data_IF_334446885324
#
_entry.id   IF_334446885324
#
_cell.length_a   1.000
_cell.length_b   1.000
_cell.length_c   1.000
_cell.angle_alpha   90.00
_cell.angle_beta   90.00
_cell.angle_gamma   90.00
#
_symmetry.space_group_name_H-M   'P 1'
#
loop_
_entity.id
_entity.type
_entity.pdbx_description
1 polymer ?
#
# COMPACT_ATOMS: atom_id res chain seq x y z
N UNK A 1 -27.35 30.10 16.50
CA UNK A 1 -27.33 29.50 17.77
C UNK A 1 -25.99 29.14 18.58
N UNK A 2 -25.57 29.24 19.55
CA UNK A 2 -24.10 28.88 20.05
C UNK A 2 -24.40 27.81 21.50
N UNK A 3 -23.98 26.36 20.66
CA UNK A 3 -23.70 25.65 21.93
C UNK A 3 -22.38 25.55 22.66
N UNK A 4 -22.49 26.08 23.90
CA UNK A 4 -20.87 25.69 24.75
C UNK A 4 -20.85 24.24 24.79
N UNK A 5 -19.25 24.18 25.40
CA UNK A 5 -19.10 23.01 25.44
C UNK A 5 -19.04 22.40 26.94
N UNK A 6 -19.92 21.14 27.40
CA UNK A 6 -20.12 21.20 28.91
C UNK A 6 -18.93 20.08 28.42
N UNK A 7 -18.44 20.75 30.15
CA UNK A 7 -17.15 20.30 31.08
C UNK A 7 -17.98 19.13 31.69
N UNK A 8 -17.22 17.86 31.10
CA UNK A 8 -17.27 16.34 31.57
C UNK A 8 -15.83 15.98 32.29
N UNK A 9 -15.78 15.98 33.77
CA UNK A 9 -14.60 15.02 33.99
C UNK A 9 -14.81 13.60 34.64
N UNK A 10 -13.77 13.06 33.77
CA UNK A 10 -14.27 11.89 33.69
C UNK A 10 -13.50 11.26 35.53
N UNK A 11 -14.12 11.01 36.27
CA UNK A 11 -13.43 10.81 37.46
C UNK A 11 -12.89 8.71 36.92
N UNK A 12 -12.34 8.41 37.46
CA UNK A 12 -11.93 6.53 37.55
C UNK A 12 -11.94 6.20 38.93
N UNK A 13 -13.50 5.30 38.55
CA UNK A 13 -13.84 4.75 40.06
C UNK A 13 -12.36 3.77 39.98
N UNK A 14 -12.30 3.50 41.32
CA UNK A 14 -11.58 2.15 41.83
C UNK A 14 -11.90 0.73 41.79
N UNK A 15 -11.74 0.36 40.51
CA UNK A 15 -12.97 -0.95 40.25
C UNK A 15 -11.71 -1.61 39.22
N UNK A 16 -11.05 -1.11 38.23
CA UNK A 16 -10.71 -1.59 36.82
C UNK A 16 -8.92 -2.08 36.99
N UNK A 17 -8.51 -2.21 38.39
CA UNK A 17 -7.47 -2.21 38.53
C UNK A 17 -6.72 -4.04 38.84
N UNK A 18 -7.79 -5.18 38.77
CA UNK A 18 -7.76 -6.26 38.51
C UNK A 18 -7.10 -7.56 37.39
N UNK A 19 -7.47 -6.52 36.54
CA UNK A 19 -7.55 -7.25 34.74
C UNK A 19 -6.07 -6.47 34.10
N UNK A 20 -5.62 -5.20 34.89
CA UNK A 20 -4.21 -4.84 34.23
C UNK A 20 -3.20 -5.37 34.74
N UNK A 21 -3.86 -6.57 36.08
CA UNK A 21 -2.50 -6.90 36.85
C UNK A 21 -2.39 -8.04 36.62
N UNK A 22 -3.43 -9.07 35.76
CA UNK A 22 -3.71 -10.45 35.31
C UNK A 22 -2.73 -10.01 33.81
N UNK A 23 -2.77 -9.47 32.81
CA UNK A 23 -1.79 -8.77 31.85
C UNK A 23 -0.40 -9.59 32.17
N UNK A 24 -0.01 -8.46 33.64
CA UNK A 24 1.04 -8.45 33.45
C UNK A 24 1.84 -9.72 33.74
N UNK A 25 0.91 -10.72 34.69
CA UNK A 25 1.75 -12.24 35.19
C UNK A 25 1.68 -13.10 34.02
N UNK A 26 1.18 -12.90 32.76
CA UNK A 26 1.25 -13.50 31.55
C UNK A 26 2.70 -13.34 31.22
N UNK A 27 2.83 -11.87 31.26
CA UNK A 27 3.95 -11.46 30.59
C UNK A 27 5.71 -12.06 31.03
N UNK A 28 5.62 -12.99 31.44
CA UNK A 28 6.84 -13.53 31.96
C UNK A 28 7.81 -14.57 31.56
N UNK A 29 7.27 -14.78 30.62
CA UNK A 29 7.68 -16.35 29.82
C UNK A 29 8.08 -16.03 27.98
N UNK A 30 7.82 -15.05 27.66
CA UNK A 30 8.18 -14.91 26.71
C UNK A 30 9.66 -14.14 26.12
N UNK A 31 10.26 -14.90 25.17
CA UNK A 31 11.92 -14.97 24.90
C UNK A 31 11.68 -13.11 24.14
N UNK A 32 12.75 -11.60 24.79
CA UNK A 32 13.13 -10.86 24.19
C UNK A 32 13.72 -11.24 22.53
N UNK A 33 12.50 -11.03 21.77
CA UNK A 33 13.05 -11.21 20.27
C UNK A 33 14.28 -10.07 20.27
N UNK A 34 15.41 -10.16 19.89
CA UNK A 34 15.90 -8.95 19.57
C UNK A 34 14.85 -8.01 18.36
N UNK A 35 14.36 -6.71 18.60
CA UNK A 35 13.82 -6.02 17.72
C UNK A 35 15.55 -5.65 16.88
N UNK A 36 15.25 -6.06 15.30
CA UNK A 36 15.96 -5.01 14.49
C UNK A 36 15.67 -4.01 14.26
N UNK A 37 16.37 -3.00 14.13
CA UNK A 37 16.32 -1.57 13.98
C UNK A 37 15.82 -1.62 12.74
N UNK A 38 14.66 -1.18 11.92
CA UNK A 38 13.80 -1.26 10.90
C UNK A 38 13.72 0.28 10.27
N UNK A 39 15.46 0.88 10.58
CA UNK A 39 15.54 2.11 9.46
C UNK A 39 15.98 1.86 8.62
N UNK A 40 14.92 0.90 7.52
CA UNK A 40 15.21 0.67 6.37
C UNK A 40 15.08 2.15 5.26
N UNK A 41 15.74 2.80 5.88
CA UNK A 41 15.57 3.86 4.15
C UNK A 41 17.90 3.74 4.12
N UNK A 42 17.75 3.37 3.04
CA UNK A 42 18.87 3.29 2.66
C UNK A 42 20.04 4.48 2.85
N UNK A 43 20.84 4.42 3.47
CA UNK A 43 22.09 5.27 3.56
C UNK A 43 22.25 5.82 2.08
N UNK A 44 22.83 7.08 2.38
CA UNK A 44 22.81 8.13 1.27
C UNK A 44 24.14 7.02 0.21
N UNK A 45 25.39 6.43 0.90
CA UNK A 45 25.92 5.51 0.42
C UNK A 45 25.45 4.42 -0.01
N UNK A 46 24.47 3.62 0.70
CA UNK A 46 23.87 2.18 0.24
C UNK A 46 22.94 2.88 -1.24
N UNK A 47 22.31 4.07 -1.22
CA UNK A 47 22.13 4.35 -2.08
C UNK A 47 22.35 4.65 -3.56
N UNK A 48 23.73 5.32 -3.33
CA UNK A 48 24.59 5.29 -4.04
C UNK A 48 24.94 4.06 -4.88
N UNK A 49 25.19 3.18 -3.75
CA UNK A 49 25.85 2.28 -4.16
C UNK A 49 24.62 0.93 -5.17
N UNK A 50 23.75 1.25 -4.59
CA UNK A 50 22.72 0.37 -5.22
C UNK A 50 22.40 1.26 -7.21
N UNK A 51 22.40 2.44 -6.54
CA UNK A 51 21.93 3.33 -8.12
C UNK A 51 23.06 2.90 -8.89
N UNK A 52 24.86 2.69 -8.31
CA UNK A 52 25.83 2.62 -9.46
C UNK A 52 25.95 1.30 -9.96
N UNK A 53 25.54 0.13 -8.71
CA UNK A 53 25.12 -1.51 -9.49
C UNK A 53 24.00 -1.35 -9.65
N UNK A 54 22.62 -0.73 -10.13
CA UNK A 54 21.78 -0.65 -11.13
C UNK A 54 22.12 0.12 -12.11
N UNK A 55 22.91 0.93 -12.36
CA UNK A 55 23.78 1.29 -13.92
C UNK A 55 23.64 0.61 -14.58
N UNK A 56 24.27 -0.49 -14.13
CA UNK A 56 25.21 -1.83 -14.82
C UNK A 56 23.69 -2.00 -15.65
N UNK A 57 22.31 -2.20 -14.97
CA UNK A 57 21.23 -2.56 -16.14
C UNK A 57 20.80 -1.87 -16.59
N UNK A 58 20.60 -0.61 -16.51
CA UNK A 58 20.11 0.34 -17.33
C UNK A 58 21.49 1.09 -18.78
N UNK A 59 22.59 1.07 -18.17
CA UNK A 59 23.53 1.47 -19.24
C UNK A 59 23.65 0.33 -20.67
N UNK A 60 23.38 -0.79 -20.70
CA UNK A 60 23.36 -1.02 -22.27
C UNK A 60 21.96 -1.65 -23.21
N UNK A 61 21.42 -0.82 -22.58
CA UNK A 61 20.03 -0.99 -23.43
C UNK A 61 19.75 -0.54 -24.45
N UNK A 62 19.87 -1.41 -25.39
CA UNK A 62 19.93 -1.38 -27.01
C UNK A 62 18.31 -1.06 -28.04
N UNK A 63 17.01 -0.21 -27.30
CA UNK A 63 15.89 -0.28 -27.54
C UNK A 63 16.14 1.53 -27.88
N UNK A 64 15.78 1.68 -29.15
CA UNK A 64 14.82 2.82 -29.19
C UNK A 64 13.79 3.51 -28.39
N UNK A 65 13.78 4.67 -28.16
CA UNK A 65 12.75 5.76 -27.08
C UNK A 65 11.42 4.81 -27.49
N UNK A 66 11.09 4.61 -29.27
CA UNK A 66 9.82 4.23 -29.56
C UNK A 66 9.39 2.77 -29.46
N UNK A 67 10.50 2.09 -29.45
CA UNK A 67 10.19 0.39 -29.06
C UNK A 67 10.50 0.68 -27.73
N UNK A 68 10.79 1.56 -26.64
CA UNK A 68 10.39 1.01 -25.16
C UNK A 68 9.01 1.85 -24.62
N UNK A 69 8.70 2.48 -25.47
CA UNK A 69 7.21 3.74 -24.89
C UNK A 69 6.33 2.09 -25.98
N UNK A 70 6.37 1.78 -26.72
CA UNK A 70 5.53 0.75 -27.35
C UNK A 70 5.33 -0.48 -26.84
N UNK A 71 6.54 -1.03 -26.10
CA UNK A 71 6.59 -2.19 -25.51
C UNK A 71 6.26 -1.99 -23.78
N UNK A 72 6.08 -0.52 -23.50
CA UNK A 72 5.46 -0.36 -21.84
C UNK A 72 4.14 -0.27 -22.12
N UNK A 73 3.53 0.02 -23.52
CA UNK A 73 2.46 0.32 -23.80
C UNK A 73 1.40 -1.67 -23.90
N UNK A 74 2.37 -1.91 -24.98
CA UNK A 74 1.53 -3.12 -25.08
C UNK A 74 1.80 -4.28 -23.72
N UNK A 75 2.27 -4.41 -22.83
CA UNK A 75 2.11 -5.05 -21.64
C UNK A 75 1.72 -4.15 -20.34
N UNK A 76 1.25 -3.22 -20.45
CA UNK A 76 0.85 -1.97 -19.00
C UNK A 76 -0.55 -2.54 -18.73
N UNK A 77 -0.40 -2.66 -17.49
CA UNK A 77 -1.80 -3.46 -16.58
C UNK A 77 -2.97 -2.68 -16.75
N UNK A 78 -4.09 -3.26 -16.53
CA UNK A 78 -5.09 -2.71 -16.13
C UNK A 78 -5.26 -3.18 -14.84
N UNK A 79 -5.55 -2.03 -13.98
CA UNK A 79 -5.65 -1.52 -12.88
C UNK A 79 -7.16 -1.34 -12.61
N UNK A 80 -7.99 -2.16 -11.27
CA UNK A 80 -8.71 -2.53 -11.02
C UNK A 80 -8.88 -1.66 -9.87
N UNK A 81 -9.90 -0.58 -9.45
CA UNK A 81 -9.30 -0.07 -7.81
C UNK A 81 -10.66 -0.13 -7.42
N UNK A 82 -10.68 -0.43 -5.86
CA UNK A 82 -12.03 -0.90 -4.87
C UNK A 82 -13.17 0.43 -5.66
N UNK A 83 -14.27 0.25 -5.36
CA UNK A 83 -14.96 1.17 -5.74
C UNK A 83 -15.65 2.24 -4.73
N UNK A 84 -14.92 2.13 -3.39
CA UNK A 84 -15.34 2.84 -2.42
C UNK A 84 -13.98 3.56 -1.98
N UNK A 85 -12.95 3.41 -2.60
CA UNK A 85 -11.49 4.10 -2.88
C UNK A 85 -11.54 5.49 -2.88
N UNK A 86 -11.04 6.54 -2.23
CA UNK A 86 -10.88 8.36 -2.01
C UNK A 86 -9.41 8.38 -2.10
N UNK A 87 -8.55 7.44 -2.24
CA UNK A 87 -7.00 7.95 -2.26
C UNK A 87 -6.32 7.24 -3.76
N UNK A 88 -6.78 8.05 -4.80
CA UNK A 88 -6.98 7.59 -6.39
C UNK A 88 -5.29 7.67 -6.62
N UNK A 89 -5.21 7.09 -7.63
CA UNK A 89 -3.67 6.91 -8.35
C UNK A 89 -3.49 8.88 -8.66
N UNK A 90 -2.69 9.58 -8.88
CA UNK A 90 -2.50 10.67 -9.84
C UNK A 90 -1.33 10.95 -10.25
N UNK A 91 -1.27 11.90 -12.02
CA UNK A 91 0.07 12.12 -12.44
C UNK A 91 1.03 12.55 -11.41
N UNK A 92 2.26 12.27 -11.00
CA UNK A 92 3.19 12.56 -10.06
C UNK A 92 3.87 14.08 -10.84
N UNK A 93 4.00 14.41 -12.20
CA UNK A 93 4.41 15.71 -12.17
C UNK A 93 3.56 16.78 -12.04
N UNK A 94 2.39 16.30 -12.32
CA UNK A 94 1.26 17.40 -12.29
C UNK A 94 1.13 17.76 -10.60
N UNK A 95 1.27 16.53 -8.88
CA UNK A 95 1.50 17.05 -7.85
C UNK A 95 2.83 17.76 -7.56
N UNK A 96 3.82 17.24 -8.29
CA UNK A 96 4.65 17.95 -8.04
C UNK A 96 4.98 19.50 -8.45
N UNK A 97 4.41 19.97 -9.64
CA UNK A 97 4.09 20.85 -10.03
C UNK A 97 3.01 22.14 -9.00
N UNK A 98 2.62 20.96 -8.97
CA UNK A 98 1.42 21.93 -7.53
C UNK A 98 1.69 22.12 -6.14
N UNK A 99 2.74 21.10 -5.91
CA UNK A 99 3.12 21.20 -4.22
C UNK A 99 3.70 22.36 -4.00
N UNK A 100 4.16 22.57 -2.73
CA UNK A 100 5.27 23.56 -2.69
C UNK A 100 6.20 22.81 -1.40
N UNK A 101 7.41 23.33 -1.70
CA UNK A 101 8.75 22.60 -0.67
C UNK A 101 8.27 23.15 0.73
N UNK A 102 7.96 22.20 2.07
CA UNK A 102 7.75 22.75 3.24
C UNK A 102 9.70 23.40 4.07
N UNK A 103 9.24 23.68 4.39
CA UNK A 103 10.45 24.20 5.83
C UNK A 103 11.55 23.81 6.01
N UNK A 104 11.82 22.58 5.61
CA UNK A 104 12.72 21.58 5.48
C UNK A 104 13.69 20.95 4.46
N UNK A 105 13.03 22.19 3.52
CA UNK A 105 13.42 22.04 1.68
C UNK A 105 13.18 20.90 1.30
N UNK A 106 12.68 19.84 1.93
CA UNK A 106 12.77 17.73 1.53
C UNK A 106 11.79 17.56 1.72
N UNK A 107 10.59 18.11 2.11
CA UNK A 107 9.08 17.90 2.04
C UNK A 107 8.11 18.25 1.01
N UNK A 108 7.31 17.63 0.23
CA UNK A 108 6.20 18.40 -0.57
C UNK A 108 4.87 18.53 0.20
N UNK A 109 4.49 19.92 0.38
CA UNK A 109 3.17 20.22 0.99
C UNK A 109 1.91 19.74 -0.27
N UNK A 110 1.91 18.79 0.01
CA UNK A 110 0.80 18.48 -1.23
C UNK A 110 -0.81 19.91 -1.64
N UNK A 111 -0.89 20.07 -2.28
CA UNK A 111 -2.45 20.45 -1.58
C UNK A 111 -3.64 19.87 -1.43
N UNK A 112 -4.39 20.12 -0.61
CA UNK A 112 -4.93 19.08 0.19
C UNK A 112 -6.58 18.49 -1.19
N UNK A 113 -6.74 19.66 -2.07
CA UNK A 113 -7.84 19.10 -3.37
C UNK A 113 -7.08 18.28 -4.14
N UNK A 114 -5.70 18.07 -4.32
CA UNK A 114 -5.08 17.05 -5.08
C UNK A 114 -5.07 15.87 -3.72
N UNK A 115 -5.23 15.61 -2.73
CA UNK A 115 -4.67 14.32 -1.98
C UNK A 115 -5.70 12.91 -2.16
N UNK A 116 -6.78 13.58 -3.06
CA UNK A 116 -7.54 12.61 -3.58
C UNK A 116 -7.32 11.82 -4.69
N UNK A 117 -6.59 12.24 -5.06
CA UNK A 117 -5.82 11.54 -6.68
C UNK A 117 -6.84 12.17 -7.75
N UNK A 118 -6.52 11.64 -8.89
CA UNK A 118 -7.35 12.38 -10.22
C UNK A 118 -8.84 11.71 -10.10
N UNK A 119 -9.61 12.27 -10.81
CA UNK A 119 -10.70 12.07 -10.80
C UNK A 119 -11.47 10.85 -11.13
N UNK A 120 -12.74 10.45 -11.20
CA UNK A 120 -13.28 9.09 -11.66
C UNK A 120 -13.90 9.74 -12.58
N UNK A 121 -14.24 9.16 -13.91
CA UNK A 121 -15.47 9.34 -15.15
C UNK A 121 -16.82 8.91 -14.96
N UNK A 122 -17.73 9.46 -15.08
CA UNK A 122 -18.53 8.76 -15.09
C UNK A 122 -19.09 7.38 -15.73
N UNK A 123 -18.22 6.83 -16.25
CA UNK A 123 -18.47 5.36 -16.47
C UNK A 123 -17.94 4.49 -15.48
N UNK A 124 -16.98 5.45 -14.61
CA UNK A 124 -16.20 3.80 -13.48
C UNK A 124 -15.00 3.84 -14.26
N UNK A 125 -14.26 4.75 -15.28
CA UNK A 125 -13.12 4.46 -15.70
C UNK A 125 -12.53 5.92 -15.03
N UNK A 126 -10.96 5.72 -15.02
CA UNK A 126 -9.75 6.81 -14.72
C UNK A 126 -8.61 7.15 -15.55
N UNK A 127 -7.64 8.38 -15.14
CA UNK A 127 -6.52 8.55 -15.92
C UNK A 127 -6.15 9.18 -15.37
N UNK A 128 -4.67 8.73 -15.07
CA UNK A 128 -3.57 8.86 -14.08
C UNK A 128 -2.43 8.66 -14.88
N UNK A 129 -1.30 9.31 -14.99
CA UNK A 129 -0.16 8.75 -15.82
C UNK A 129 0.77 8.18 -14.77
N UNK A 130 1.16 7.06 -15.50
CA UNK A 130 2.11 5.66 -14.28
C UNK A 130 3.41 6.09 -14.87
N UNK A 131 4.20 5.71 -14.77
CA UNK A 131 6.19 5.88 -15.03
C UNK A 131 6.16 4.32 -15.27
N UNK A 132 6.88 4.16 -16.49
CA UNK A 132 7.07 2.80 -16.86
C UNK A 132 8.43 2.71 -17.02
N UNK A 133 9.56 1.30 -16.70
CA UNK A 133 10.71 1.14 -16.98
C UNK A 133 10.77 0.22 -17.43
N UNK A 134 11.77 0.26 -18.89
CA UNK A 134 12.11 -1.14 -19.06
C UNK A 134 13.48 -1.61 -18.89
N UNK A 135 13.80 -2.39 -18.14
CA UNK A 135 15.47 -3.26 -17.68
C UNK A 135 15.54 -4.19 -19.19
N UNK A 136 16.18 -4.39 -20.02
CA UNK A 136 16.70 -5.30 -20.79
C UNK A 136 18.28 -5.86 -20.12
N UNK A 137 18.36 -7.62 -20.19
CA UNK A 137 18.89 -7.99 -19.94
C UNK A 137 19.14 -8.34 -17.82
N UNK A 138 17.77 -8.53 -17.74
CA UNK A 138 17.64 -8.18 -16.14
C UNK A 138 18.33 -9.88 -15.72
N UNK A 139 17.93 -10.64 -14.57
CA UNK A 139 18.01 -11.73 -14.13
C UNK A 139 17.31 -13.00 -14.83
N UNK A 140 18.39 -14.23 -14.83
CA UNK A 140 17.91 -14.92 -15.91
C UNK A 140 18.17 -14.57 -17.62
N UNK A 141 18.63 -13.20 -17.54
CA UNK A 141 18.89 -12.60 -19.28
C UNK A 141 17.02 -12.65 -19.99
N UNK A 142 16.66 -11.34 -19.07
CA UNK A 142 15.01 -11.39 -19.53
C UNK A 142 14.91 -10.07 -19.73
N UNK A 143 13.68 -9.38 -20.06
CA UNK A 143 13.16 -8.11 -20.52
C UNK A 143 12.05 -8.24 -18.97
N UNK A 144 12.53 -6.79 -18.60
CA UNK A 144 11.19 -6.52 -17.35
C UNK A 144 11.07 -5.41 -17.60
N UNK A 145 9.61 -5.08 -17.15
CA UNK A 145 8.94 -4.01 -17.48
C UNK A 145 8.04 -3.66 -16.09
N UNK A 146 8.34 -2.30 -15.59
CA UNK A 146 8.08 -1.95 -14.30
C UNK A 146 6.80 -1.21 -14.55
N UNK A 147 6.26 -0.89 -13.79
CA UNK A 147 4.48 0.32 -13.75
C UNK A 147 4.71 0.60 -12.36
N UNK A 148 4.88 2.05 -12.29
CA UNK A 148 5.14 2.90 -10.88
C UNK A 148 3.70 3.86 -10.84
N UNK A 149 2.49 3.65 -9.76
CA UNK A 149 1.85 4.08 -9.71
C UNK A 149 1.97 4.93 -8.23
N UNK A 150 1.28 6.52 -8.75
CA UNK A 150 1.65 7.62 -7.65
C UNK A 150 0.23 7.76 -7.70
N UNK A 151 0.18 7.53 -5.44
CA UNK A 151 -0.83 8.10 -4.40
C UNK A 151 -0.41 8.85 -4.08
N UNK A 152 -1.71 10.10 -4.06
CA UNK A 152 -1.30 11.20 -2.64
C UNK A 152 -1.22 10.90 -1.43
N UNK A 153 -2.17 10.18 -1.44
CA UNK A 153 -2.22 9.24 0.33
C UNK A 153 -2.08 7.91 0.32
N UNK A 154 -1.73 7.19 1.32
CA UNK A 154 -2.02 5.66 1.77
C UNK A 154 -3.64 5.81 2.85
N UNK A 155 -4.30 5.47 2.97
CA UNK A 155 -5.09 5.21 3.38
C UNK A 155 -5.38 4.86 4.23
N UNK A 156 -6.26 4.51 5.15
CA UNK A 156 -6.50 4.02 6.46
C UNK A 156 -6.47 2.14 6.20
N UNK A 157 -5.61 1.73 7.10
CA UNK A 157 -5.36 0.50 7.06
C UNK A 157 -6.28 -0.57 7.53
N UNK A 158 -7.00 -1.28 6.52
CA UNK A 158 -7.58 -2.46 6.33
C UNK A 158 -7.31 -3.34 7.58
N UNK A 159 -8.48 -3.74 8.20
CA UNK A 159 -8.39 -5.02 9.16
C UNK A 159 -9.39 -5.99 9.01
N UNK A 160 -9.79 -7.09 9.58
CA UNK A 160 -10.41 -8.16 9.38
C UNK A 160 -10.29 -8.98 11.10
N UNK A 161 -11.36 -9.17 11.43
CA UNK A 161 -11.88 -9.93 12.32
C UNK A 161 -12.43 -10.86 12.17
N UNK A 162 -12.09 -11.92 12.95
CA UNK A 162 -13.66 -13.01 13.52
C UNK A 162 -14.34 -12.67 14.75
N UNK A 163 -15.25 -13.31 14.25
CA UNK A 163 -16.52 -12.87 15.41
C UNK A 163 -17.03 -13.95 16.22
N UNK A 164 -16.86 -14.12 17.31
CA UNK A 164 -18.02 -15.11 18.04
C UNK A 164 -19.43 -14.77 18.50
N UNK A 165 -20.24 -15.91 17.29
CA UNK A 165 -21.79 -15.54 16.98
C UNK A 165 -22.03 -16.68 17.96
N UNK A 166 -21.75 -17.39 19.12
CA UNK A 166 -22.57 -18.51 19.87
C UNK A 166 -22.70 -19.81 19.06
N UNK A 167 -23.48 -20.21 18.90
CA UNK A 167 -23.58 -21.93 18.00
C UNK A 167 -23.67 -21.91 17.06
N UNK A 168 -23.90 -20.69 16.41
CA UNK A 168 -23.78 -20.30 14.60
C UNK A 168 -22.36 -20.53 14.27
N UNK A 169 -21.14 -20.20 14.91
CA UNK A 169 -19.44 -20.59 14.93
C UNK A 169 -19.24 -21.49 14.57
N UNK A 170 -20.27 -23.02 15.22
CA UNK A 170 -19.86 -23.82 14.35
C UNK A 170 -20.60 -24.17 13.70
N UNK A 171 -20.80 -23.75 12.81
CA UNK A 171 -21.54 -23.69 11.17
C UNK A 171 -20.65 -22.98 9.99
N UNK A 172 -20.37 -21.74 10.46
CA UNK A 172 -19.88 -20.97 9.51
C UNK A 172 -19.10 -19.62 11.03
N UNK A 173 -17.78 -19.21 10.25
CA UNK A 173 -17.09 -17.92 10.77
C UNK A 173 -17.87 -16.83 10.05
N UNK A 174 -18.11 -16.04 11.18
CA UNK A 174 -18.67 -14.53 10.98
C UNK A 174 -17.18 -13.85 10.89
N UNK A 175 -16.95 -12.63 9.92
CA UNK A 175 -16.02 -11.96 9.62
C UNK A 175 -16.55 -10.81 9.04
N UNK A 176 -15.66 -9.90 10.12
CA UNK A 176 -16.15 -8.06 9.71
C UNK A 176 -15.03 -7.72 9.02
N UNK A 177 -14.92 -6.79 7.80
CA UNK A 177 -13.46 -5.85 7.90
C UNK A 177 -13.92 -4.56 8.29
N UNK A 178 -12.96 -3.74 8.10
CA UNK A 178 -13.01 -2.35 8.80
C UNK A 178 -11.60 -1.37 8.49
N UNK A 179 -11.50 -0.30 8.19
CA UNK A 179 -10.62 0.44 8.34
C UNK A 179 -10.37 0.71 9.48
N UNK A 180 -8.91 1.19 10.02
CA UNK A 180 -8.15 1.90 11.27
C UNK A 180 -7.52 2.67 11.11
N UNK A 181 -8.41 4.13 10.82
CA UNK A 181 -6.83 5.39 10.49
C UNK A 181 -6.31 5.56 11.90
N UNK A 182 -5.00 5.69 11.70
CA UNK A 182 -3.60 6.14 13.01
C UNK A 182 -3.41 4.71 12.95
N UNK A 183 -3.12 3.99 12.01
CA UNK A 183 -2.35 2.67 11.56
C UNK A 183 -1.47 3.01 10.19
N UNK A 184 -0.76 2.59 9.85
CA UNK A 184 0.15 2.86 8.28
C UNK A 184 -0.73 4.06 7.30
N UNK A 185 -1.37 5.08 7.69
CA UNK A 185 -2.05 5.98 6.98
C UNK A 185 -0.62 6.82 6.75
N UNK A 186 0.04 7.51 5.86
CA UNK A 186 1.05 8.09 5.04
C UNK A 186 0.39 8.92 3.93
N UNK A 187 0.98 10.14 4.07
CA UNK A 187 0.90 11.18 2.60
C UNK A 187 2.31 10.43 1.85
N UNK A 188 1.50 10.59 0.61
CA UNK A 188 2.23 9.68 -1.16
C UNK A 188 2.27 8.21 -0.59
N UNK A 189 2.54 7.83 -2.12
CA UNK A 189 2.37 6.65 -1.77
C UNK A 189 2.91 5.64 -3.23
N UNK A 190 4.04 5.09 -3.21
CA UNK A 190 4.20 4.36 -4.21
C UNK A 190 4.34 2.74 -4.61
N UNK A 191 3.13 2.59 -5.32
CA UNK A 191 3.12 0.98 -5.74
C UNK A 191 3.60 0.75 -7.03
N UNK A 192 3.82 -0.73 -7.31
CA UNK A 192 4.48 -1.36 -8.85
C UNK A 192 3.63 -2.28 -9.18
N UNK A 193 3.78 -2.69 -10.69
CA UNK A 193 3.99 -4.44 -10.72
C UNK A 193 4.66 -4.20 -11.81
N UNK A 194 5.49 -5.28 -11.30
CA UNK A 194 6.62 -5.62 -12.58
C UNK A 194 6.51 -6.73 -13.38
N UNK A 195 5.99 -6.60 -14.88
CA UNK A 195 6.14 -7.89 -15.62
C UNK A 195 6.98 -8.57 -16.26
N UNK A 196 7.74 -9.57 -16.38
CA UNK A 196 9.02 -9.97 -16.78
C UNK A 196 8.57 -10.76 -17.98
N UNK A 197 8.73 -10.54 -19.25
CA UNK A 197 8.75 -11.13 -20.02
C UNK A 197 9.94 -13.06 -20.21
N UNK A 198 9.34 -13.75 -21.40
CA UNK A 198 10.23 -14.84 -21.30
C UNK A 198 11.41 -14.74 -21.42
N UNK A 199 11.96 -13.96 -22.25
CA UNK A 199 13.04 -13.70 -23.02
C UNK A 199 13.45 -12.45 -22.85
N UNK A 200 14.71 -12.14 -23.45
CA UNK A 200 15.09 -10.17 -24.01
C UNK A 200 14.64 -10.00 -24.90
N UNK A 201 13.92 -9.01 -25.03
CA UNK A 201 13.26 -8.31 -26.50
C UNK A 201 14.30 -7.28 -27.20
N UNK A 202 14.79 -7.29 -28.27
CA UNK A 202 15.62 -6.37 -28.60
C UNK A 202 15.61 -5.69 -29.64
N UNK A 203 14.00 -5.16 -29.22
CA UNK A 203 13.62 -3.99 -30.21
C UNK A 203 13.15 -4.49 -31.90
N UNK A 204 12.05 -3.27 -32.60
CA UNK A 204 11.45 -3.62 -33.43
C UNK A 204 9.94 -3.97 -33.76
N UNK A 205 9.49 -4.72 -34.14
CA UNK A 205 8.18 -5.54 -34.53
C UNK A 205 7.60 -5.48 -33.09
N UNK A 206 6.52 -4.76 -32.62
CA UNK A 206 5.52 -5.51 -31.43
C UNK A 206 5.69 -7.27 -31.46
N UNK A 207 5.33 -7.28 -32.53
CA UNK A 207 4.96 -9.61 -32.94
C UNK A 207 5.79 -10.15 -32.32
N UNK A 208 7.48 -9.44 -32.40
CA UNK A 208 8.38 -10.38 -31.53
C UNK A 208 8.84 -10.26 -30.08
N UNK A 209 7.96 -9.46 -29.35
CA UNK A 209 7.91 -9.52 -28.11
C UNK A 209 7.47 -10.25 -27.26
N UNK A 210 8.43 -10.65 -26.05
CA UNK A 210 8.48 -12.27 -26.09
C UNK A 210 6.96 -12.38 -24.93
N UNK A 211 6.29 -13.41 -25.12
CA UNK A 211 5.46 -13.45 -23.73
C UNK A 211 5.13 -12.92 -22.46
N UNK A 212 4.57 -13.20 -21.82
CA UNK A 212 4.72 -13.04 -19.99
C UNK A 212 4.70 -13.78 -19.77
N UNK A 213 5.90 -14.68 -18.99
CA UNK A 213 6.28 -15.60 -18.19
C UNK A 213 5.77 -15.13 -16.52
N UNK A 214 6.03 -14.09 -15.78
CA UNK A 214 5.42 -13.69 -14.59
C UNK A 214 5.39 -12.51 -14.21
N UNK A 215 4.73 -12.16 -13.41
CA UNK A 215 4.34 -10.72 -13.29
C UNK A 215 4.50 -10.61 -11.58
N UNK A 216 5.11 -9.62 -10.96
CA UNK A 216 5.06 -9.49 -9.43
C UNK A 216 3.71 -8.50 -9.19
N UNK A 217 3.59 -8.48 -7.78
CA UNK A 217 1.65 -7.62 -7.92
C UNK A 217 2.84 -6.97 -6.24
N UNK A 218 3.20 -5.74 -5.68
CA UNK A 218 3.61 -4.91 -5.16
C UNK A 218 2.39 -5.60 -3.78
N UNK A 219 3.17 -5.59 -2.34
CA UNK A 219 2.29 -5.55 -1.19
C UNK A 219 3.16 -5.40 0.23
N UNK A 220 2.69 -3.95 0.35
CA UNK A 220 3.31 -3.74 1.57
C UNK A 220 5.30 -3.33 1.29
N UNK A 221 5.90 -4.02 2.21
CA UNK A 221 7.00 -4.02 2.04
C UNK A 221 7.88 -4.90 0.86
N UNK A 222 6.86 -5.65 0.25
CA UNK A 222 7.36 -7.05 -0.52
C UNK A 222 6.56 -7.14 -1.82
N UNK A 223 6.36 -8.04 -2.51
CA UNK A 223 5.99 -8.38 -3.61
C UNK A 223 5.65 -9.94 -3.71
N UNK A 224 4.32 -10.21 -4.65
CA UNK A 224 4.00 -11.60 -4.81
C UNK A 224 4.52 -11.55 -5.71
N UNK A 225 5.26 -12.62 -6.48
CA UNK A 225 5.49 -13.41 -7.82
C UNK A 225 4.46 -14.28 -7.95
N UNK A 226 3.97 -14.22 -9.38
CA UNK A 226 3.02 -15.17 -9.96
C UNK A 226 3.17 -15.68 -11.05
N UNK A 227 3.38 -17.01 -11.58
CA UNK A 227 3.70 -17.10 -12.90
C UNK A 227 1.96 -16.80 -13.75
N UNK A 228 2.12 -16.44 -14.98
CA UNK A 228 1.29 -15.74 -16.32
C UNK A 228 0.10 -16.73 -16.19
N UNK A 229 0.68 -18.34 -15.86
CA UNK A 229 -0.86 -18.70 -15.84
C UNK A 229 -1.98 -18.61 -14.92
N UNK A 230 -1.25 -18.03 -13.99
CA UNK A 230 -2.21 -18.19 -12.67
C UNK A 230 -2.80 -16.24 -12.20
N UNK A 231 -2.70 -15.39 -13.66
CA UNK A 231 -3.13 -13.98 -13.82
C UNK A 231 -3.78 -14.13 -14.82
N UNK A 232 -4.73 -13.45 -14.56
CA UNK A 232 -5.92 -12.77 -15.55
C UNK A 232 -5.70 -11.85 -16.73
N UNK A 233 -5.66 -12.31 -18.08
CA UNK A 233 -5.35 -11.48 -18.49
C UNK A 233 -6.52 -10.62 -19.91
N UNK A 234 -6.09 -9.40 -20.36
CA UNK A 234 -7.01 -9.21 -21.47
C UNK A 234 -5.80 -9.12 -22.87
N UNK A 235 -6.13 -9.74 -23.51
CA UNK A 235 -4.65 -9.35 -24.88
C UNK A 235 -3.38 -10.13 -24.00
N UNK A 236 -2.57 -8.78 -24.11
CA UNK A 236 -1.27 -9.06 -23.18
C UNK A 236 -1.29 -7.78 -21.79
N UNK A 237 -1.96 -7.31 -21.68
CA UNK A 237 -2.36 -6.60 -20.02
C UNK A 237 -2.53 -7.27 -18.99
N UNK A 238 -2.85 -7.43 -18.05
CA UNK A 238 -2.47 -8.26 -16.84
C UNK A 238 -3.83 -7.92 -16.25
N UNK A 239 -4.72 -8.10 -15.49
CA UNK A 239 -5.21 -7.63 -14.22
C UNK A 239 -4.86 -7.42 -13.42
N UNK A 240 -5.08 -6.11 -12.73
CA UNK A 240 -4.44 -6.20 -11.30
C UNK A 240 -5.70 -5.71 -10.71
N UNK A 241 -6.00 -6.19 -9.35
CA UNK A 241 -6.93 -5.59 -8.15
C UNK A 241 -6.08 -4.76 -6.99
N UNK A 242 -6.09 -3.46 -7.00
CA UNK A 242 -5.36 -2.82 -5.66
C UNK A 242 -6.58 -2.73 -4.84
N UNK A 243 -6.06 -2.99 -3.40
CA UNK A 243 -6.84 -2.99 -2.66
C UNK A 243 -7.20 -1.35 -1.67
N UNK A 244 -8.22 -1.53 -1.41
CA UNK A 244 -8.63 0.02 -0.72
C UNK A 244 -7.85 0.19 0.24
N UNK A 245 -7.24 1.61 -0.18
CA UNK A 245 -6.74 2.95 0.69
C UNK A 245 -5.26 2.45 0.77
N UNK A 246 -5.04 0.83 1.29
CA UNK A 246 -3.27 0.69 1.09
C UNK A 246 -2.91 0.33 -0.04
N UNK A 247 -3.51 0.31 -1.19
CA UNK A 247 -2.91 -0.35 -2.05
C UNK A 247 -2.40 -0.93 -3.14
N UNK A 248 -2.13 -2.26 -2.03
CA UNK A 248 -1.56 -3.82 -2.06
C UNK A 248 -2.36 -4.13 -3.31
N UNK A 249 -1.57 -4.72 -4.17
CA UNK A 249 -1.95 -5.24 -5.66
C UNK A 249 -1.82 -6.55 -5.52
N UNK A 250 -3.44 -7.10 -6.53
CA UNK A 250 -3.00 -8.69 -6.69
C UNK A 250 -3.56 -9.23 -7.61
N UNK A 251 -3.49 -10.45 -8.05
CA UNK A 251 -4.12 -11.22 -9.41
C UNK A 251 -5.53 -11.42 -9.56
N UNK A 252 -6.12 -11.46 -8.07
CA UNK A 252 -7.53 -11.89 -7.72
C UNK A 252 -8.03 -10.98 -6.73
N UNK A 253 -9.37 -10.58 -7.31
CA UNK A 253 -10.36 -9.71 -6.30
C UNK A 253 -10.46 -10.28 -5.36
N UNK A 254 -10.61 -10.01 -3.89
CA UNK A 254 -10.85 -10.58 -2.38
C UNK A 254 -10.69 -9.95 -1.21
N UNK A 255 -10.44 -10.24 -0.28
CA UNK A 255 -10.11 -9.99 0.84
C UNK A 255 -8.62 -10.72 0.95
N UNK A 256 -7.56 -10.29 0.98
CA UNK A 256 -6.45 -10.60 1.31
C UNK A 256 -5.86 -10.65 2.43
N UNK A 257 -5.17 -11.36 3.12
CA UNK A 257 -4.53 -11.24 4.31
C UNK A 257 -2.88 -10.65 4.01
N UNK A 258 -2.70 -9.56 5.17
CA UNK A 258 -1.29 -8.95 4.89
C UNK A 258 -0.50 -10.04 5.59
N UNK A 259 0.84 -10.05 4.44
CA UNK A 259 2.01 -11.00 5.28
C UNK A 259 2.63 -11.14 6.39
N UNK A 260 2.42 -9.45 7.01
CA UNK A 260 2.99 -8.98 7.84
C UNK A 260 2.20 -9.29 9.68
N UNK A 261 2.77 -10.49 10.46
CA UNK A 261 2.67 -10.65 11.26
C UNK A 261 2.40 -9.93 13.01
N UNK A 262 2.81 -9.05 12.38
CA UNK A 262 2.87 -7.83 13.48
C UNK A 262 1.67 -7.69 14.80
N UNK A 263 0.52 -7.87 14.10
CA UNK A 263 -0.38 -7.82 14.44
C UNK A 263 -0.99 -8.94 15.74
N UNK A 264 -0.24 -10.00 15.62
CA UNK A 264 -0.26 -11.65 15.99
C UNK A 264 -0.60 -11.49 17.49
N UNK A 265 0.73 -10.55 18.14
CA UNK A 265 0.24 -10.57 19.97
C UNK A 265 -1.50 -9.94 20.49
N UNK A 266 -1.78 -8.73 19.18
CA UNK A 266 -3.29 -8.29 19.49
C UNK A 266 -4.26 -9.66 19.35
N UNK A 267 -4.48 -9.98 18.14
CA UNK A 267 -4.59 -11.28 18.10
C UNK A 267 -4.77 -12.71 19.03
N UNK A 268 -3.92 -12.30 19.52
CA UNK A 268 -4.04 -13.55 21.05
C UNK A 268 -4.83 -13.37 21.85
N UNK A 269 -3.83 -11.73 22.26
CA UNK A 269 -5.24 -11.54 23.67
C UNK A 269 -6.81 -10.64 23.11
N UNK A 270 -7.47 -10.52 21.90
CA UNK A 270 -8.43 -10.03 21.73
C UNK A 270 -9.68 -11.01 22.10
N UNK A 271 -9.23 -12.59 22.00
CA UNK A 271 -10.52 -12.93 22.93
C UNK A 271 -10.53 -12.90 24.30
N UNK A 272 -9.92 -12.60 25.25
CA UNK A 272 -9.61 -12.45 26.56
C UNK A 272 -10.03 -11.20 26.76
N UNK A 273 -9.54 -10.47 25.97
CA UNK A 273 -10.45 -8.49 26.17
C UNK A 273 -11.23 -8.09 25.64
N UNK A 274 -11.96 -9.34 24.71
CA UNK A 274 -13.10 -8.80 24.35
C UNK A 274 -14.04 -9.72 25.07
N UNK A 275 -13.91 -10.68 25.67
CA UNK A 275 -14.86 -11.71 26.75
C UNK A 275 -15.37 -12.83 25.28
N UNK A 276 -14.57 -12.68 24.13
CA UNK A 276 -14.48 -14.17 23.58
C UNK A 276 -15.81 -13.38 22.28
N UNK A 277 -15.61 -12.02 22.29
CA UNK A 277 -17.09 -11.85 20.95
C UNK A 277 -15.57 -11.51 19.93
N UNK A 278 -14.36 -11.30 19.68
CA UNK A 278 -13.55 -11.06 18.91
C UNK A 278 -12.49 -12.81 18.92
N UNK A 279 -12.57 -13.31 17.95
CA UNK A 279 -11.96 -14.50 18.41
C UNK A 279 -10.29 -14.50 17.33
N UNK A 280 -9.96 -13.67 16.83
CA UNK A 280 -8.77 -13.15 16.09
C UNK A 280 -9.09 -11.30 15.72
N UNK A 281 -7.54 -11.32 14.94
CA UNK A 281 -7.97 -9.78 14.59
C UNK A 281 -6.59 -10.20 13.56
N UNK A 282 -6.84 -9.54 12.17
CA UNK A 282 -5.42 -9.75 11.58
C UNK A 282 -5.67 -7.92 10.31
N UNK A 283 -4.40 -7.83 9.62
CA UNK A 283 -4.15 -6.69 8.62
C UNK A 283 -4.92 -7.05 7.80
N UNK A 284 -5.87 -6.53 6.70
CA UNK A 284 -6.56 -7.39 5.71
C UNK A 284 -6.49 -6.35 4.77
N UNK A 285 -6.65 -6.55 3.47
CA UNK A 285 -6.53 -5.69 1.63
C UNK A 285 -7.56 -5.94 1.29
N UNK A 286 -8.71 -5.56 1.21
CA UNK A 286 -10.17 -5.25 0.83
C UNK A 286 -9.90 -4.89 -0.85
N UNK A 287 -9.94 -5.91 -1.84
CA UNK A 287 -10.01 -5.95 -3.02
C UNK A 287 -11.10 -6.96 -3.91
N UNK A 288 -12.19 -6.53 -3.13
CA UNK A 288 -13.39 -7.11 -3.80
C UNK A 288 -15.21 -6.11 -3.47
N UNK A 289 -15.78 -6.67 -3.91
CA UNK A 289 -16.87 -5.59 -4.26
C UNK A 289 -18.57 -6.45 -3.24
N UNK A 290 -17.81 -7.37 -2.88
CA UNK A 290 -19.51 -8.08 -1.19
C UNK A 290 -18.77 -8.13 -0.58
N UNK A 291 -17.34 -7.74 0.34
CA UNK A 291 -16.81 -7.74 1.41
C UNK A 291 -17.69 -6.89 2.26
N UNK A 292 -18.80 -7.26 3.66
CA UNK A 292 -19.14 -5.87 4.32
C UNK A 292 -17.52 -4.95 5.03
N UNK A 293 -17.68 -3.79 4.67
CA UNK A 293 -16.65 -3.00 5.55
C UNK A 293 -17.45 -1.87 5.72
N UNK A 294 -16.66 -1.94 7.20
CA UNK A 294 -17.15 -0.92 7.99
C UNK A 294 -16.49 0.38 7.47
N UNK A 295 -16.31 1.71 8.05
CA UNK A 295 -15.41 2.87 6.95
C UNK A 295 -15.49 3.93 8.10
N UNK A 296 -14.89 5.14 8.66
CA UNK A 296 -15.05 5.80 9.02
C UNK A 296 -15.95 7.45 8.60
N UNK A 297 -15.63 7.21 7.41
CA UNK A 297 -16.18 7.77 6.27
C UNK A 297 -16.99 7.01 5.02
N UNK A 298 -18.34 6.73 5.24
CA UNK A 298 -18.97 6.54 3.32
C UNK A 298 -18.21 7.83 2.58
N UNK A 299 -17.92 7.99 1.30
CA UNK A 299 -17.29 8.85 0.45
C UNK A 299 -18.88 9.21 -0.19
N UNK A 300 -18.78 10.87 0.29
CA UNK A 300 -19.82 11.56 0.26
C UNK A 300 -19.73 11.52 -1.42
N UNK A 301 -20.68 10.94 -2.03
CA UNK A 301 -20.62 11.09 -3.36
C UNK A 301 -21.48 9.46 -4.01
N UNK A 302 -20.90 9.38 -5.27
CA UNK A 302 -20.94 8.06 -6.45
C UNK A 302 -20.48 7.19 -5.73
N UNK A 303 -21.27 6.09 -4.72
CA UNK A 303 -20.74 4.74 -5.20
C UNK A 303 -20.82 4.23 -6.12
N UNK A 304 -20.07 3.41 -6.68
CA UNK A 304 -19.50 2.77 -8.38
C UNK A 304 -20.24 1.50 -7.66
N UNK A 305 -20.87 0.67 -8.81
CA UNK A 305 -21.22 -0.61 -8.41
C UNK A 305 -20.56 -1.71 -8.87
N UNK A 306 -19.62 -1.22 -9.05
CA UNK A 306 -18.12 -2.05 -10.11
C UNK A 306 -16.70 -1.61 -9.71
N UNK A 307 -15.48 -2.23 -9.94
CA UNK A 307 -14.26 -1.51 -9.65
C UNK A 307 -14.45 -1.03 -10.92
N UNK A 308 -12.97 0.32 -10.38
CA UNK A 308 -13.10 1.66 -11.18
C UNK A 308 -11.99 1.18 -12.03
N UNK A 309 -11.97 1.15 -13.47
CA UNK A 309 -11.18 0.44 -14.23
C UNK A 309 -9.83 1.77 -15.02
N UNK A 310 -9.39 1.31 -14.57
CA UNK A 310 -7.62 2.32 -15.29
C UNK A 310 -7.07 1.00 -16.11
N UNK A 311 -6.96 1.88 -17.30
CA UNK A 311 -5.99 1.23 -18.43
C UNK A 311 -4.64 1.99 -18.45
N UNK A 312 -3.90 1.61 -17.88
CA UNK A 312 -2.60 2.69 -17.24
C UNK A 312 -1.67 3.28 -18.64
N UNK A 313 -1.99 2.54 -19.43
CA UNK A 313 -1.25 3.50 -20.85
C UNK A 313 -2.47 4.18 -21.78
N UNK A 314 -3.45 4.82 -20.89
CA UNK A 314 -4.53 5.56 -22.13
C UNK A 314 -3.95 6.72 -22.14
N UNK A 315 -3.48 7.25 -21.06
CA UNK A 315 -2.30 8.70 -21.40
C UNK A 315 -1.35 8.76 -21.44
N UNK A 316 -0.93 7.80 -21.83
CA UNK A 316 0.71 7.66 -22.65
C UNK A 316 1.85 7.60 -20.78
N UNK A 317 2.69 6.78 -20.68
CA UNK A 317 3.18 6.64 -19.48
C UNK A 317 4.67 7.65 -19.53
N UNK A 318 4.81 8.08 -18.06
CA UNK A 318 6.46 8.60 -18.06
C UNK A 318 7.75 7.45 -18.46
N UNK A 319 7.89 7.49 -19.70
CA UNK A 319 9.31 6.49 -19.87
C UNK A 319 10.59 7.03 -18.98
N UNK A 320 11.12 6.03 -17.87
CA UNK A 320 11.81 6.32 -16.87
C UNK A 320 13.47 5.45 -17.30
N UNK A 321 13.18 4.81 -18.78
CA UNK A 321 14.15 3.78 -18.70
C UNK A 321 15.56 4.79 -18.81
N UNK A 322 15.32 5.87 -19.81
CA UNK A 322 17.10 6.66 -20.47
C UNK A 322 16.93 7.63 -19.14
N UNK A 323 17.68 7.71 -18.45
CA UNK A 323 17.84 8.88 -17.02
C UNK A 323 18.13 9.98 -17.58
N UNK A 324 18.25 10.92 -18.79
CA UNK A 324 18.51 11.84 -18.98
C UNK A 324 17.49 12.96 -19.13
N UNK A 325 16.00 12.79 -19.13
CA UNK A 325 15.14 13.50 -19.43
C UNK A 325 13.78 13.56 -18.86
N UNK A 326 13.74 14.07 -17.58
CA UNK A 326 12.55 13.94 -16.71
C UNK A 326 12.10 14.70 -16.03
N UNK A 327 12.44 15.95 -16.29
CA UNK A 327 11.78 16.95 -15.38
C UNK A 327 12.48 16.94 -13.83
N UNK A 328 12.32 18.14 -12.97
CA UNK A 328 12.60 17.72 -11.56
C UNK A 328 11.72 16.98 -10.76
N UNK A 329 10.78 16.78 -11.23
CA UNK A 329 9.97 16.01 -10.01
C UNK A 329 10.47 14.73 -10.36
N UNK A 330 11.03 14.28 -11.36
CA UNK A 330 11.51 12.71 -11.52
C UNK A 330 13.06 12.76 -10.75
N UNK A 331 13.93 14.21 -10.37
CA UNK A 331 14.85 14.11 -9.91
C UNK A 331 14.73 15.02 -8.24
N UNK A 332 13.36 14.22 -7.87
CA UNK A 332 13.31 14.84 -6.31
C UNK A 332 13.45 14.06 -5.78
N UNK A 333 14.57 13.83 -4.57
CA UNK A 333 14.82 12.68 -3.58
C UNK A 333 14.00 13.00 -2.16
N UNK A 334 13.17 14.05 -2.05
CA UNK A 334 12.03 14.63 -1.27
C UNK A 334 11.33 13.62 -0.55
N UNK A 335 10.41 13.37 0.15
CA UNK A 335 9.03 13.36 0.59
C UNK A 335 8.10 13.56 -0.02
N UNK A 336 7.09 12.87 -0.58
CA UNK A 336 5.89 12.62 -1.10
C UNK A 336 4.47 13.33 -0.25
N UNK A 337 4.77 13.99 0.52
CA UNK A 337 3.78 14.82 1.47
C UNK A 337 4.37 14.74 3.10
N UNK A 338 4.05 15.24 3.59
CA UNK A 338 3.67 16.05 5.16
C UNK A 338 3.85 15.02 5.94
N UNK A 339 4.84 14.34 7.28
CA UNK A 339 4.48 13.70 7.65
C UNK A 339 3.12 13.30 9.13
N UNK A 340 2.95 12.12 8.94
CA UNK A 340 1.85 11.79 10.05
C UNK A 340 1.74 11.62 11.11
N UNK A 341 1.67 11.98 12.13
CA UNK A 341 1.08 11.43 13.83
C UNK A 341 0.28 10.88 13.75
N UNK A 342 0.80 9.18 14.14
CA UNK A 342 0.14 8.18 14.07
C UNK A 342 0.04 7.54 15.59
N UNK A 343 0.47 8.15 16.82
CA UNK A 343 0.24 7.73 17.83
C UNK A 343 -1.09 7.71 18.32
N UNK A 344 -2.18 8.59 17.69
CA UNK A 344 -3.44 9.01 18.03
C UNK A 344 -4.14 7.63 17.70
N UNK A 345 -4.08 6.47 18.53
CA UNK A 345 -5.12 5.45 18.00
C UNK A 345 -6.39 5.76 18.46
N UNK A 346 -7.41 5.87 16.98
CA UNK A 346 -8.53 6.27 17.64
C UNK A 346 -9.76 5.11 17.50
N UNK A 347 -11.15 5.05 18.19
CA UNK A 347 -12.10 3.80 18.24
C UNK A 347 -12.28 3.75 16.82
N UNK A 348 -12.20 2.00 16.47
CA UNK A 348 -12.71 1.36 15.48
C UNK A 348 -13.99 2.16 14.54
N UNK A 349 -14.35 1.99 13.47
CA UNK A 349 -15.79 2.61 12.86
C UNK A 349 -16.83 2.05 13.82
N UNK A 350 -17.87 2.88 13.70
CA UNK A 350 -19.40 2.44 14.31
C UNK A 350 -19.93 1.45 13.48
N UNK A 351 -20.33 0.52 14.43
CA UNK A 351 -20.68 -1.00 14.25
C UNK A 351 -19.59 -1.91 14.40
N UNK A 352 -18.69 -1.69 14.05
CA UNK A 352 -17.31 -2.53 14.68
C UNK A 352 -17.65 -3.72 15.95
N UNK A 353 -17.62 -4.61 15.37
CA UNK A 353 -17.93 -5.68 17.07
C UNK A 353 -16.62 -5.56 17.89
N UNK A 354 -17.15 -5.10 19.10
CA UNK A 354 -16.20 -4.88 20.33
C UNK A 354 -14.59 -3.69 20.14
N UNK A 355 -15.53 -2.59 19.37
CA UNK A 355 -14.38 -1.81 19.02
C UNK A 355 -13.84 -1.07 19.99
N UNK A 356 -14.69 -0.61 21.47
CA UNK A 356 -13.84 -0.42 22.57
C UNK A 356 -12.82 -1.48 23.27
N UNK A 357 -13.23 -2.52 22.97
CA UNK A 357 -11.97 -3.45 23.67
C UNK A 357 -10.52 -3.53 22.31
N UNK A 358 -11.46 -3.71 21.43
CA UNK A 358 -10.13 -3.01 20.35
C UNK A 358 -9.06 -2.21 20.06
N UNK A 359 -9.84 -0.94 20.79
CA UNK A 359 -9.34 -0.18 20.79
C UNK A 359 -8.14 0.02 22.02
N UNK A 360 -8.78 -0.54 23.62
CA UNK A 360 -7.82 -0.95 24.80
C UNK A 360 -6.90 -2.24 24.70
N UNK A 361 -7.01 -2.65 23.66
CA UNK A 361 -5.87 -4.00 23.14
C UNK A 361 -4.81 -2.87 22.76
N UNK A 362 -5.27 -2.61 21.74
CA UNK A 362 -4.34 -1.95 20.33
C UNK A 362 -3.71 -0.83 21.58
N UNK A 363 -4.22 0.00 21.79
CA UNK A 363 -3.49 0.82 23.08
C UNK A 363 -2.61 0.38 24.17
N UNK A 364 -3.08 -0.80 24.76
CA UNK A 364 -2.15 -1.12 25.54
C UNK A 364 -0.83 -1.83 24.32
N UNK A 365 -0.90 -2.29 23.69
CA UNK A 365 0.20 -2.91 22.90
C UNK A 365 0.76 -2.00 22.44
N UNK A 366 0.53 -0.76 22.08
CA UNK A 366 1.26 0.21 21.62
C UNK A 366 2.14 0.56 22.78
N UNK A 367 1.57 1.22 24.10
CA UNK A 367 2.41 1.30 25.33
C UNK A 367 3.18 0.50 25.55
N UNK A 368 3.26 -0.97 25.23
CA UNK A 368 4.38 -1.89 25.24
C UNK A 368 5.05 -2.15 24.23
N UNK A 369 5.16 -1.22 22.95
CA UNK A 369 5.82 -0.96 22.30
C UNK A 369 5.37 -2.29 20.89
N UNK A 370 4.74 -3.18 21.02
CA UNK A 370 4.90 -3.82 19.85
C UNK A 370 3.91 -3.51 18.81
N UNK A 371 3.28 -2.20 18.39
CA UNK A 371 3.04 -1.70 17.51
C UNK A 371 4.10 -0.84 16.72
N UNK A 372 5.06 -0.71 17.01
CA UNK A 372 6.11 0.29 16.84
C UNK A 372 6.37 0.43 14.86
N UNK A 373 5.72 -0.89 14.34
CA UNK A 373 6.51 -0.92 13.01
C UNK A 373 5.09 -0.17 12.52
N UNK A 374 3.81 0.15 12.99
CA UNK A 374 2.55 0.65 12.11
C UNK A 374 2.04 2.13 12.82
N UNK A 375 2.79 2.78 13.90
CA UNK A 375 2.14 4.17 14.96
C UNK A 375 3.13 4.86 15.08
N UNK A 376 3.79 5.56 14.46
CA UNK A 376 4.79 6.50 14.79
C UNK A 376 4.13 7.65 14.54
N UNK A 377 5.13 8.39 15.39
CA UNK A 377 4.94 10.05 15.80
C UNK A 377 5.01 11.45 14.60
N UNK A 378 6.04 10.49 13.95
CA UNK A 378 6.30 11.15 12.57
C UNK A 378 6.39 10.50 11.15
N UNK A 379 5.78 9.72 10.84
CA UNK A 379 5.64 9.00 9.82
C UNK A 379 5.87 9.32 8.66
N UNK A 380 7.13 9.41 8.20
CA UNK A 380 7.52 10.41 7.04
C UNK A 380 6.68 9.56 5.61
N UNK A 381 6.46 10.47 4.46
CA UNK A 381 6.29 10.05 3.19
C UNK A 381 7.13 9.62 2.74
N UNK A 382 6.65 8.22 1.88
CA UNK A 382 7.80 8.02 0.64
C UNK A 382 8.44 8.74 0.14
N UNK A 383 9.58 8.45 -0.14
CA UNK A 383 10.53 9.12 -1.20
C UNK A 383 10.14 8.54 -2.76
N UNK A 384 10.61 9.41 -3.37
CA UNK A 384 9.99 8.78 -4.96
C UNK A 384 10.89 7.74 -5.76
N UNK A 385 10.22 6.82 -6.73
CA UNK A 385 10.03 5.41 -6.80
C UNK A 385 11.73 5.19 -7.13
N UNK A 386 12.64 6.24 -7.77
CA UNK A 386 14.04 6.18 -7.71
C UNK A 386 14.67 5.98 -6.94
N UNK A 387 14.04 6.38 -5.70
CA UNK A 387 14.80 6.03 -3.92
C UNK A 387 14.37 4.75 -3.25
N UNK A 388 13.57 4.10 -4.07
CA UNK A 388 12.61 2.43 -3.45
C UNK A 388 13.58 1.83 -4.25
N UNK A 389 14.09 0.80 -3.39
CA UNK A 389 15.19 -0.55 -3.51
C UNK A 389 14.80 -1.36 -4.76
N UNK A 390 13.28 -1.33 -4.26
CA UNK A 390 12.52 -2.53 -5.52
C UNK A 390 12.50 -1.93 -6.79
N UNK A 391 12.45 -0.34 -7.66
CA UNK A 391 12.98 0.22 -8.56
C UNK A 391 14.06 -0.34 -9.38
N UNK A 392 14.79 -0.96 -8.29
CA UNK A 392 16.61 -1.33 -9.11
C UNK A 392 16.29 -2.75 -9.03
N UNK A 393 15.64 -3.58 -8.04
CA UNK A 393 15.96 -5.12 -8.11
C UNK A 393 14.68 -5.79 -8.43
N UNK A 394 13.78 -4.70 -8.78
CA UNK A 394 12.87 -5.24 -10.04
C UNK A 394 11.59 -6.45 -9.11
N UNK A 395 11.97 -6.28 -7.86
CA UNK A 395 10.94 -7.07 -6.79
C UNK A 395 11.83 -8.37 -6.71
N UNK A 396 12.67 -9.36 -7.75
CA UNK A 396 13.22 -10.11 -7.71
C UNK A 396 14.16 -10.74 -6.53
N UNK A 397 14.27 -11.18 -5.74
CA UNK A 397 14.69 -12.31 -4.66
C UNK A 397 16.70 -12.14 -4.97
N UNK A 398 16.46 -12.24 -5.88
CA UNK A 398 18.11 -12.72 -6.60
C UNK A 398 18.84 -11.83 -7.05
N UNK A 399 18.50 -10.18 -6.47
CA UNK A 399 19.34 -9.38 -6.48
C UNK A 399 19.36 -8.66 -5.02
N UNK A 400 19.10 -9.37 -3.49
CA UNK A 400 19.14 -9.09 -3.00
C UNK A 400 20.44 -9.73 -1.98
#
# INVERSE_FOLDING_TARGET
MRIAPSDTSWAFGPGSLPFVLLLLILLQTLPSSHAVTDDERLSEAETARLEAETLSFTTTLNLSAADRAAILEKYAPIVHLHPRDRWRPADPAKIFKASKLAEDNRTLVIPEHLLHGDEVEEGGTMRAKVVGQVVQDGPGKKTYLQYWFFYPVNGCQGFRIGIWSGLKSFVSERAENFEWCGMAFHNGDWEHITVQLSNVWAGGSLDTAPPVEAIAFSQHSGSQWLPASAVKFTSTHPHVYSALHSHANYAVEGTHKNIDDTFAFVSRISPLLTLGSVQWIQIADVADLQSDLFTYDEPLGRRFQRFIVWKTWEDRLWDFTDRGDHGDWARFSGYWGLPVDQTEIILPPLGVTAGTQLLSATVGAKHMGLLRKFVHKFEQAPKGPRQHRTWYTLDNPLFI
#
